data_IF_346521212415
#
_entry.id   IF_346521212415
#
_cell.length_a   1.000
_cell.length_b   1.000
_cell.length_c   1.000
_cell.angle_alpha   90.00
_cell.angle_beta   90.00
_cell.angle_gamma   90.00
#
_symmetry.space_group_name_H-M   'P 1'
#
loop_
_entity.id
_entity.type
_entity.pdbx_description
1 polymer ?
#
# COMPACT_ATOMS: atom_id res chain seq x y z
N UNK A 1 8.99 -22.45 -15.26
CA UNK A 1 8.12 -22.18 -14.47
C UNK A 1 6.89 -22.31 -14.98
N UNK A 2 6.63 -21.47 -15.95
CA UNK A 2 5.26 -21.67 -16.65
C UNK A 2 4.56 -22.52 -16.74
N UNK A 3 5.56 -23.52 -17.84
CA UNK A 3 5.63 -25.26 -18.34
C UNK A 3 5.09 -25.97 -17.05
N UNK A 4 5.34 -25.71 -15.89
CA UNK A 4 4.35 -26.55 -14.84
C UNK A 4 3.33 -26.07 -14.44
N UNK A 5 2.97 -24.85 -14.65
CA UNK A 5 1.60 -24.13 -14.07
C UNK A 5 0.92 -24.35 -15.19
N UNK A 6 1.13 -24.05 -16.85
CA UNK A 6 0.26 -25.16 -17.36
C UNK A 6 -0.42 -26.11 -17.47
N UNK A 7 0.65 -26.92 -16.69
CA UNK A 7 0.15 -28.46 -16.49
C UNK A 7 -0.86 -28.69 -15.22
N UNK A 8 -0.47 -27.72 -14.50
CA UNK A 8 -1.38 -27.57 -13.55
C UNK A 8 -2.70 -26.91 -13.73
N UNK A 9 -3.00 -26.06 -14.37
CA UNK A 9 -4.27 -25.49 -15.03
C UNK A 9 -5.07 -26.44 -15.80
N UNK A 10 -4.33 -27.58 -17.25
CA UNK A 10 -4.51 -28.51 -17.89
C UNK A 10 -5.37 -29.71 -16.92
N UNK A 11 -4.92 -30.29 -15.59
CA UNK A 11 -5.32 -30.88 -14.74
C UNK A 11 -6.82 -30.31 -14.57
N UNK A 12 -6.63 -29.31 -14.25
CA UNK A 12 -7.98 -28.24 -13.66
C UNK A 12 -8.98 -28.34 -14.86
N UNK A 13 -8.65 -28.36 -16.26
CA UNK A 13 -9.51 -28.71 -17.23
C UNK A 13 -9.89 -27.19 -17.66
N UNK A 14 -8.39 -26.38 -17.91
CA UNK A 14 -8.44 -24.91 -17.90
C UNK A 14 -8.77 -24.92 -19.75
N UNK A 15 -9.76 -23.97 -19.97
CA UNK A 15 -9.72 -23.76 -21.18
C UNK A 15 -8.44 -23.51 -22.00
N UNK A 16 -7.91 -23.97 -23.36
CA UNK A 16 -6.62 -23.59 -23.88
C UNK A 16 -6.90 -22.83 -24.71
N UNK A 17 -7.88 -21.70 -24.40
CA UNK A 17 -7.75 -20.45 -25.17
C UNK A 17 -6.91 -19.18 -23.66
N UNK A 18 -7.61 -19.50 -22.89
CA UNK A 18 -6.93 -18.72 -21.27
C UNK A 18 -5.64 -19.19 -21.14
N UNK A 19 -5.59 -20.02 -21.22
CA UNK A 19 -4.13 -20.97 -20.83
C UNK A 19 -3.30 -19.83 -21.60
N UNK A 20 -3.61 -19.76 -23.23
CA UNK A 20 -2.80 -19.14 -24.16
C UNK A 20 -2.67 -17.47 -23.67
N UNK A 21 -3.79 -16.85 -23.32
CA UNK A 21 -4.22 -15.70 -22.97
C UNK A 21 -3.39 -15.20 -21.85
N UNK A 22 -3.66 -15.71 -20.86
CA UNK A 22 -2.60 -15.80 -20.01
C UNK A 22 -1.17 -15.57 -20.11
N UNK A 23 -0.53 -16.62 -21.05
CA UNK A 23 0.82 -16.78 -21.47
C UNK A 23 1.39 -15.53 -22.23
N UNK A 24 0.69 -15.01 -22.60
CA UNK A 24 0.96 -13.87 -23.31
C UNK A 24 1.33 -12.69 -22.73
N UNK A 25 0.63 -12.91 -21.62
CA UNK A 25 1.04 -12.17 -20.56
C UNK A 25 1.99 -11.86 -19.45
N UNK A 26 2.55 -13.08 -18.86
CA UNK A 26 2.99 -13.68 -18.03
C UNK A 26 4.42 -13.96 -18.66
N UNK A 27 4.64 -14.21 -19.88
CA UNK A 27 5.64 -14.21 -20.65
C UNK A 27 6.25 -12.70 -21.16
N UNK A 28 5.83 -11.51 -21.25
CA UNK A 28 5.41 -10.51 -21.75
C UNK A 28 6.85 -9.66 -20.78
N UNK A 29 7.52 -9.14 -21.94
CA UNK A 29 8.79 -8.28 -20.82
C UNK A 29 8.30 -6.77 -20.21
N UNK A 30 9.45 -7.32 -18.99
CA UNK A 30 9.31 -6.12 -18.04
C UNK A 30 10.48 -5.07 -17.75
N UNK A 31 10.35 -3.99 -18.28
CA UNK A 31 11.34 -3.29 -18.12
C UNK A 31 11.84 -2.69 -17.05
N UNK A 32 11.38 -2.96 -15.92
CA UNK A 32 11.20 -2.80 -14.66
C UNK A 32 12.72 -3.45 -13.70
N UNK A 33 13.43 -2.26 -12.88
CA UNK A 33 14.56 -3.23 -12.26
C UNK A 33 13.81 -3.66 -10.47
N UNK A 34 14.99 -5.05 -10.48
CA UNK A 34 14.15 -5.38 -8.98
C UNK A 34 13.16 -6.77 -9.61
N UNK A 35 12.45 -7.16 -8.35
CA UNK A 35 11.63 -8.44 -8.62
C UNK A 35 10.07 -7.92 -8.49
N UNK A 36 9.49 -8.55 -9.54
CA UNK A 36 8.49 -8.03 -9.42
C UNK A 36 7.67 -9.13 -9.75
N UNK A 37 6.09 -9.00 -8.85
CA UNK A 37 5.30 -9.98 -9.42
C UNK A 37 4.19 -9.96 -10.08
N UNK A 38 3.71 -10.87 -10.99
CA UNK A 38 2.18 -10.22 -12.24
C UNK A 38 1.43 -11.21 -11.77
N UNK A 39 0.19 -10.59 -11.52
CA UNK A 39 -1.17 -11.40 -11.23
C UNK A 39 -1.90 -11.16 -12.72
N UNK A 40 -2.67 -12.19 -13.12
CA UNK A 40 -3.24 -12.30 -14.14
C UNK A 40 -4.95 -12.84 -14.38
N UNK A 41 -5.99 -12.15 -14.63
CA UNK A 41 -7.11 -13.33 -14.61
C UNK A 41 -7.60 -13.49 -16.28
N UNK A 42 -7.91 -14.29 -16.51
CA UNK A 42 -8.30 -14.41 -17.91
C UNK A 42 -9.82 -15.35 -17.69
N UNK A 43 -10.90 -14.91 -18.14
CA UNK A 43 -12.05 -15.47 -18.66
C UNK A 43 -12.19 -15.72 -20.44
N UNK A 44 -12.69 -16.58 -20.86
CA UNK A 44 -13.13 -16.82 -21.91
C UNK A 44 -12.17 -16.29 -23.32
N UNK A 45 -10.81 -16.54 -23.04
CA UNK A 45 -9.79 -15.92 -23.66
C UNK A 45 -9.45 -14.40 -23.72
N UNK A 46 -10.14 -13.87 -22.87
CA UNK A 46 -10.25 -12.46 -22.69
C UNK A 46 -9.32 -11.87 -21.22
N UNK A 47 -8.21 -11.04 -21.15
CA UNK A 47 -7.65 -11.07 -20.08
C UNK A 47 -8.30 -10.05 -19.57
N UNK A 48 -8.58 -10.31 -18.33
CA UNK A 48 -9.91 -9.18 -17.38
C UNK A 48 -8.81 -8.41 -16.36
N UNK A 49 -8.03 -9.03 -15.82
CA UNK A 49 -6.83 -8.34 -15.20
C UNK A 49 -5.72 -8.55 -15.37
N UNK A 50 -4.44 -7.36 -15.53
CA UNK A 50 -3.57 -7.13 -15.33
C UNK A 50 -2.52 -6.30 -14.90
N UNK A 51 -1.80 -7.42 -13.89
CA UNK A 51 -1.35 -6.28 -12.44
C UNK A 51 0.07 -6.60 -12.17
N UNK A 52 0.92 -5.59 -12.24
CA UNK A 52 2.13 -6.12 -12.20
C UNK A 52 2.73 -4.97 -10.76
N UNK A 53 3.53 -5.54 -9.98
CA UNK A 53 3.87 -4.86 -8.96
C UNK A 53 4.98 -5.50 -8.13
N UNK A 54 5.75 -4.72 -7.37
CA UNK A 54 6.97 -5.33 -6.51
C UNK A 54 6.49 -6.11 -6.00
N UNK A 55 7.64 -7.53 -6.11
CA UNK A 55 6.88 -8.86 -5.50
C UNK A 55 7.90 -8.90 -3.83
N UNK A 56 7.33 -9.12 -2.62
CA UNK A 56 7.24 -8.99 -1.89
C UNK A 56 7.72 -10.29 -0.71
N UNK A 57 7.31 -11.03 -1.52
CA UNK A 57 7.78 -12.46 -0.71
C UNK A 57 8.42 -13.38 -1.95
N UNK A 58 9.70 -14.71 -2.21
CA UNK A 58 9.93 -15.51 -3.15
C UNK A 58 9.35 -16.39 -3.18
N UNK A 59 8.20 -15.97 -3.43
CA UNK A 59 6.75 -17.13 -3.47
C UNK A 59 6.79 -18.13 -4.55
N UNK A 60 6.05 -19.00 -4.30
CA UNK A 60 5.53 -20.38 -5.92
C UNK A 60 4.89 -19.62 -6.39
N UNK A 61 5.19 -19.45 -7.87
CA UNK A 61 3.82 -18.86 -8.62
C UNK A 61 2.66 -20.13 -8.55
N UNK A 62 1.66 -19.39 -8.60
CA UNK A 62 0.51 -20.10 -8.09
C UNK A 62 -0.23 -20.04 -9.98
N UNK A 63 -0.93 -21.29 -10.26
CA UNK A 63 -2.02 -20.77 -11.18
C UNK A 63 -3.17 -21.45 -10.77
N UNK A 64 -4.29 -21.48 -10.76
CA UNK A 64 -5.66 -21.90 -10.70
C UNK A 64 -6.60 -22.07 -11.64
N UNK A 65 -7.73 -22.93 -11.80
CA UNK A 65 -8.73 -22.56 -12.76
C UNK A 65 -9.75 -23.37 -11.57
N UNK A 66 -11.19 -21.84 -11.76
CA UNK A 66 -12.28 -22.58 -10.98
C UNK A 66 -13.71 -21.80 -11.55
N UNK A 67 -14.37 -21.89 -10.74
CA UNK A 67 -15.80 -20.09 -10.86
C UNK A 67 -15.35 -19.07 -10.70
N UNK A 68 -14.25 -18.59 -9.34
CA UNK A 68 -13.87 -17.60 -9.12
C UNK A 68 -12.24 -17.55 -8.99
N UNK A 69 -11.77 -16.26 -9.56
CA UNK A 69 -10.22 -15.98 -9.70
C UNK A 69 -9.58 -15.60 -8.46
N UNK A 70 -8.63 -16.18 -7.57
CA UNK A 70 -8.27 -16.32 -6.39
C UNK A 70 -7.45 -15.36 -6.29
N UNK A 71 -7.90 -14.08 -5.76
CA UNK A 71 -7.21 -12.72 -5.75
C UNK A 71 -7.42 -12.27 -3.99
N UNK A 72 -7.50 -13.60 -2.79
CA UNK A 72 -7.06 -13.28 -1.79
C UNK A 72 -5.75 -12.53 -1.41
N UNK A 73 -4.44 -12.79 -1.96
CA UNK A 73 -3.43 -12.67 -1.82
C UNK A 73 -3.24 -10.88 -2.34
N UNK A 74 -2.95 -11.02 -3.49
CA UNK A 74 -3.36 -9.82 -4.20
C UNK A 74 -4.39 -9.05 -3.50
N UNK A 75 -5.61 -9.01 -3.20
CA UNK A 75 -6.12 -7.68 -2.37
C UNK A 75 -5.32 -7.66 -1.44
N UNK A 76 -4.80 -8.45 -0.38
CA UNK A 76 -4.28 -8.57 1.00
C UNK A 76 -3.47 -7.45 0.52
N UNK A 77 -1.90 -8.03 -0.58
CA UNK A 77 -0.81 -6.99 -1.15
C UNK A 77 -1.63 -5.71 -1.54
N UNK A 78 -2.45 -5.12 -2.02
CA UNK A 78 -3.04 -4.24 -2.68
C UNK A 78 -3.46 -3.14 -1.73
N UNK A 79 -3.82 -3.49 -0.58
CA UNK A 79 -4.15 -2.66 0.38
C UNK A 79 -2.63 -1.86 1.63
N UNK A 80 -1.76 -3.21 1.12
CA UNK A 80 -0.25 -2.92 2.12
C UNK A 80 0.29 -1.84 1.33
N UNK A 81 0.03 -0.68 0.07
CA UNK A 81 -0.03 0.38 -0.01
C UNK A 81 0.84 1.58 0.77
N UNK A 82 1.68 2.12 1.25
CA UNK A 82 1.69 3.17 1.84
C UNK A 82 2.22 4.26 0.79
N UNK A 83 1.48 5.22 -0.03
CA UNK A 83 1.51 6.43 -0.80
C UNK A 83 2.35 7.18 0.12
N UNK A 84 3.62 7.83 -0.34
CA UNK A 84 4.41 8.53 0.38
C UNK A 84 4.92 9.73 -0.54
N UNK A 85 5.69 10.87 0.07
CA UNK A 85 6.47 11.12 -0.50
C UNK A 85 7.84 11.39 0.15
N UNK A 86 8.73 11.59 -0.70
CA UNK A 86 9.91 11.59 -0.68
C UNK A 86 10.71 12.83 -1.06
N UNK A 87 11.48 13.63 -0.47
CA UNK A 87 12.14 14.64 -0.23
C UNK A 87 14.01 14.30 0.21
N UNK A 88 14.76 14.69 -0.58
CA UNK A 88 15.84 14.72 -0.68
C UNK A 88 16.53 16.51 -0.62
N UNK A 89 17.10 17.15 0.03
CA UNK A 89 16.57 18.13 0.78
C UNK A 89 18.58 18.22 0.80
N UNK A 90 18.58 19.86 0.18
CA UNK A 90 20.25 20.67 0.64
C UNK A 90 19.72 21.79 0.77
N UNK A 91 21.82 22.70 0.65
CA UNK A 91 21.07 23.85 1.04
C UNK A 91 20.96 24.77 -0.54
N UNK A 92 20.61 23.93 -1.28
CA UNK A 92 20.31 24.73 -2.69
C UNK A 92 18.69 24.60 -3.25
N UNK A 93 18.23 23.29 -2.65
CA UNK A 93 16.98 23.17 -2.63
C UNK A 93 16.61 21.80 -2.38
N UNK A 94 15.32 21.13 -3.31
CA UNK A 94 15.25 19.91 -3.15
C UNK A 94 15.47 18.82 -4.30
N UNK A 95 14.85 17.59 -4.35
CA UNK A 95 14.68 16.64 -5.02
C UNK A 95 13.70 15.94 -4.52
N UNK A 96 12.05 16.27 -5.12
CA UNK A 96 10.98 16.20 -4.38
C UNK A 96 9.88 15.22 -5.04
N UNK A 97 9.71 13.84 -4.42
CA UNK A 97 8.93 12.86 -5.79
C UNK A 97 8.13 12.26 -4.66
N UNK A 98 6.99 11.99 -5.52
CA UNK A 98 5.62 11.57 -5.02
C UNK A 98 5.65 9.69 -5.46
N UNK A 99 5.52 9.21 -4.59
CA UNK A 99 4.99 7.57 -5.23
C UNK A 99 3.72 7.00 -4.05
N UNK A 100 3.02 6.38 -5.09
CA UNK A 100 1.40 5.40 -4.89
C UNK A 100 1.68 4.66 -4.16
N UNK A 101 3.08 4.00 -3.64
CA UNK A 101 3.48 2.91 -3.01
C UNK A 101 3.15 1.34 -3.84
N UNK A 102 2.88 1.10 -5.49
CA UNK A 102 2.80 0.49 -6.02
C UNK A 102 3.22 0.84 -7.23
N UNK A 103 3.02 1.43 -8.47
CA UNK A 103 4.25 1.44 -9.51
C UNK A 103 5.23 2.71 -9.54
N UNK A 104 5.57 3.14 -8.52
CA UNK A 104 6.76 3.73 -8.40
C UNK A 104 6.65 5.15 -7.81
N UNK A 105 7.52 6.15 -8.92
CA UNK A 105 7.11 7.35 -9.17
C UNK A 105 6.34 8.07 -9.63
N UNK A 106 5.10 8.63 -9.04
CA UNK A 106 3.71 8.81 -9.54
C UNK A 106 4.29 10.12 -9.80
N UNK A 107 5.00 11.32 -9.57
CA UNK A 107 5.49 12.64 -9.59
C UNK A 107 6.82 13.09 -8.89
N UNK A 108 7.42 13.84 -9.95
CA UNK A 108 9.06 14.60 -9.44
C UNK A 108 9.00 15.83 -9.84
N UNK A 109 9.24 16.77 -8.58
CA UNK A 109 9.50 17.97 -8.71
C UNK A 109 11.23 18.24 -8.24
N UNK A 110 11.50 19.01 -8.88
CA UNK A 110 13.32 19.33 -8.85
C UNK A 110 12.96 20.79 -8.44
N UNK A 111 13.31 21.25 -7.02
CA UNK A 111 13.12 22.78 -6.45
C UNK A 111 14.23 23.25 -6.41
N UNK A 112 14.97 24.34 -7.07
CA UNK A 112 15.86 25.14 -7.18
C UNK A 112 15.51 26.57 -6.04
N UNK A 113 16.44 26.26 -4.81
CA UNK A 113 16.29 27.61 -4.21
C UNK A 113 17.62 28.69 -4.71
N UNK A 114 17.39 29.75 -4.05
CA UNK A 114 18.63 31.09 -4.27
C UNK A 114 20.01 30.51 -3.70
N UNK A 115 20.80 30.86 -4.51
CA UNK A 115 22.22 30.09 -4.39
C UNK A 115 23.51 31.99 -3.80
N UNK A 116 22.49 32.98 -4.55
CA UNK A 116 23.65 33.80 -4.38
C UNK A 116 24.46 34.25 -3.44
N UNK A 117 23.94 33.61 -2.13
CA UNK A 117 25.01 33.79 -1.00
C UNK A 117 25.48 32.53 -0.13
N UNK A 118 25.69 31.98 -0.63
CA UNK A 118 25.73 30.26 0.12
C UNK A 118 27.14 30.15 0.10
N UNK A 119 28.20 31.13 -0.28
CA UNK A 119 29.85 31.26 -0.26
C UNK A 119 30.11 31.98 1.19
N UNK A 120 30.85 30.94 2.09
CA UNK A 120 31.85 31.79 2.74
C UNK A 120 32.84 32.44 2.52
N UNK A 121 32.78 33.68 2.95
CA UNK A 121 34.11 34.62 2.42
C UNK A 121 34.85 34.60 4.13
N UNK A 122 35.88 34.65 4.09
CA UNK A 122 36.79 34.14 5.04
C UNK A 122 37.25 35.88 5.73
N UNK A 123 36.57 36.65 6.62
CA UNK A 123 36.78 38.25 7.18
C UNK A 123 36.08 37.98 8.28
N UNK A 124 36.95 38.11 9.02
CA UNK A 124 36.47 38.70 11.27
C UNK A 124 35.79 40.13 11.13
N UNK A 125 34.79 40.58 11.81
CA UNK A 125 34.36 41.53 12.18
C UNK A 125 32.93 41.85 12.12
N UNK A 126 32.11 42.91 11.94
CA UNK A 126 30.70 43.17 12.19
C UNK A 126 30.26 42.70 11.13
N UNK A 127 30.56 42.45 9.63
CA UNK A 127 30.26 42.25 8.42
C UNK A 127 29.94 40.64 8.55
N UNK A 128 30.83 40.01 9.21
CA UNK A 128 30.37 38.62 9.80
C UNK A 128 29.12 37.83 10.70
N UNK A 129 28.58 38.98 10.87
CA UNK A 129 27.42 38.82 11.66
C UNK A 129 26.02 38.97 10.67
N UNK A 130 26.46 39.64 10.31
CA UNK A 130 25.53 40.54 8.61
C UNK A 130 25.17 39.37 7.74
N UNK A 131 26.73 38.93 7.69
CA UNK A 131 26.71 37.68 6.18
C UNK A 131 25.92 36.14 7.09
N UNK A 132 25.92 35.98 7.63
CA UNK A 132 25.79 35.25 8.86
C UNK A 132 23.86 34.51 8.66
N UNK A 133 23.20 35.95 9.36
CA UNK A 133 22.26 36.58 8.93
C UNK A 133 21.85 36.28 7.86
N UNK A 134 22.06 36.79 6.97
CA UNK A 134 22.08 36.56 5.39
C UNK A 134 21.72 35.01 4.79
N UNK A 135 23.01 34.64 5.37
CA UNK A 135 22.99 32.83 5.03
C UNK A 135 21.91 32.31 5.84
N UNK A 136 21.56 32.39 6.65
CA UNK A 136 20.67 31.65 8.00
C UNK A 136 18.81 32.50 7.17
N UNK A 137 18.65 33.60 6.47
CA UNK A 137 17.33 34.25 5.97
C UNK A 137 17.35 33.36 4.34
N UNK A 138 18.67 33.56 3.88
CA UNK A 138 18.30 32.67 2.45
C UNK A 138 17.99 30.89 2.97
N UNK A 139 18.37 30.42 4.11
CA UNK A 139 18.08 28.71 3.95
C UNK A 139 16.64 28.68 4.49
N UNK A 140 16.04 29.52 5.56
CA UNK A 140 14.86 29.27 5.81
C UNK A 140 14.11 29.28 4.85
N UNK A 141 14.12 30.64 3.45
CA UNK A 141 13.51 31.03 2.85
C UNK A 141 13.55 29.49 1.39
N UNK A 142 14.74 29.12 1.23
CA UNK A 142 14.78 27.89 1.07
C UNK A 142 13.80 27.00 1.49
N UNK A 143 14.39 26.23 2.37
CA UNK A 143 13.19 25.68 3.41
C UNK A 143 11.78 26.22 3.35
N UNK A 144 11.34 27.07 2.91
CA UNK A 144 9.71 27.09 2.65
C UNK A 144 9.71 27.01 1.46
N UNK A 145 10.27 26.94 0.17
CA UNK A 145 10.24 26.93 -0.73
C UNK A 145 10.30 25.49 -1.19
N UNK A 146 11.23 24.54 -0.50
CA UNK A 146 10.66 22.95 -0.02
C UNK A 146 9.37 22.50 0.39
N UNK A 147 9.30 23.04 1.52
CA UNK A 147 8.00 22.58 2.44
C UNK A 147 6.78 22.84 1.74
N UNK A 148 6.41 24.01 0.75
CA UNK A 148 5.00 24.49 -0.05
C UNK A 148 5.26 23.43 -0.98
N UNK A 149 6.18 23.08 -2.09
CA UNK A 149 6.30 22.00 -2.77
C UNK A 149 5.90 20.76 -2.14
N UNK A 150 6.39 20.24 -1.07
CA UNK A 150 6.34 19.05 -0.40
C UNK A 150 4.53 19.07 0.19
N UNK A 151 4.07 20.01 0.76
CA UNK A 151 2.75 20.06 0.93
C UNK A 151 1.53 20.41 -0.07
N UNK A 152 2.20 20.38 -1.39
CA UNK A 152 1.58 20.54 -2.53
C UNK A 152 1.40 19.66 -2.78
N UNK A 153 2.19 18.37 -2.57
CA UNK A 153 2.26 17.06 -3.08
C UNK A 153 1.08 16.63 -1.75
N UNK A 154 1.18 16.91 -1.23
CA UNK A 154 0.62 16.27 -0.12
C UNK A 154 -0.68 16.47 -0.35
N UNK A 155 -0.90 17.70 -0.37
CA UNK A 155 -2.67 17.88 -1.00
C UNK A 155 -3.12 17.10 -2.17
N UNK A 156 -2.38 16.73 -3.28
CA UNK A 156 -2.55 16.20 -4.58
C UNK A 156 -2.74 14.44 -4.31
N UNK A 157 -1.62 14.14 -3.69
CA UNK A 157 -1.88 12.78 -3.70
C UNK A 157 -2.31 12.05 -1.94
N UNK A 158 -2.54 12.53 -1.11
CA UNK A 158 -2.57 12.59 -0.03
C UNK A 158 -1.59 11.05 0.81
N UNK A 159 -0.50 10.96 0.92
CA UNK A 159 0.29 10.33 1.11
C UNK A 159 0.25 9.97 2.38
N UNK A 160 0.18 8.81 3.32
CA UNK A 160 0.29 8.31 4.28
C UNK A 160 1.67 9.14 4.78
N UNK A 161 2.99 8.76 4.58
CA UNK A 161 4.29 9.31 4.98
C UNK A 161 4.64 10.72 4.13
N UNK A 162 5.45 11.35 4.76
CA UNK A 162 6.43 12.56 4.44
C UNK A 162 7.72 11.85 4.44
N UNK A 163 8.77 11.88 3.91
CA UNK A 163 9.89 11.10 4.03
C UNK A 163 11.03 12.41 3.56
N UNK A 164 11.50 13.28 4.77
CA UNK A 164 13.42 13.91 4.53
C UNK A 164 14.28 13.44 4.79
N UNK A 165 15.13 13.37 3.64
CA UNK A 165 16.54 13.15 3.85
C UNK A 165 17.45 14.30 3.50
N UNK A 166 18.26 14.47 3.98
CA UNK A 166 19.46 15.06 3.33
C UNK A 166 20.18 16.02 4.35
N UNK A 167 20.40 17.01 4.27
CA UNK A 167 21.28 17.85 4.79
C UNK A 167 20.46 18.64 6.13
N UNK A 168 20.70 18.33 7.66
CA UNK A 168 19.87 18.05 9.04
C UNK A 168 19.39 19.05 9.38
N UNK A 169 20.08 20.49 9.23
CA UNK A 169 19.19 21.78 9.47
C UNK A 169 18.25 21.97 8.69
N UNK A 170 18.45 22.04 7.29
CA UNK A 170 17.22 22.49 6.70
C UNK A 170 16.27 20.91 6.26
N UNK A 171 16.23 19.81 6.56
CA UNK A 171 15.47 18.95 6.59
C UNK A 171 14.64 18.87 8.14
N UNK A 172 15.54 19.41 9.31
CA UNK A 172 14.79 19.74 10.40
C UNK A 172 13.49 21.03 10.34
N UNK A 173 14.16 22.15 9.30
CA UNK A 173 13.15 23.28 9.38
C UNK A 173 12.51 23.14 8.04
N UNK A 174 12.29 22.12 7.06
CA UNK A 174 11.08 22.11 5.90
C UNK A 174 10.17 20.53 6.90
N UNK A 175 10.68 19.40 7.98
CA UNK A 175 9.98 19.27 8.73
C UNK A 175 8.99 19.50 9.69
N UNK A 176 9.42 20.66 10.32
CA UNK A 176 8.66 21.85 11.11
C UNK A 176 7.47 22.15 10.40
N UNK A 177 8.13 23.21 9.02
CA UNK A 177 7.02 24.04 8.70
C UNK A 177 5.68 22.85 7.92
N UNK A 178 6.31 21.59 7.01
CA UNK A 178 5.48 20.62 6.57
C UNK A 178 4.28 20.52 7.78
N UNK A 179 4.67 19.76 9.47
CA UNK A 179 4.11 19.36 10.09
C UNK A 179 3.46 20.47 10.27
N UNK A 180 3.33 21.92 10.87
CA UNK A 180 2.86 23.19 11.06
C UNK A 180 1.53 23.73 10.26
N UNK A 181 1.71 22.89 8.51
CA UNK A 181 0.76 23.32 7.71
C UNK A 181 -0.32 21.98 7.20
N UNK A 182 -0.11 21.22 7.61
CA UNK A 182 -0.60 19.52 7.62
C UNK A 182 -1.92 19.92 8.55
N UNK A 183 -3.16 19.44 8.33
CA UNK A 183 -4.56 19.49 8.65
C UNK A 183 -4.26 18.55 10.36
N UNK A 184 -5.06 19.05 11.12
CA UNK A 184 -4.97 18.57 13.17
C UNK A 184 -5.43 16.62 12.41
N UNK A 185 -6.40 16.63 11.39
CA UNK A 185 -6.69 15.21 10.91
C UNK A 185 -5.80 14.21 10.34
N UNK A 186 -4.84 15.04 9.70
CA UNK A 186 -4.51 14.27 8.83
C UNK A 186 -3.89 13.06 9.41
N UNK A 187 -3.71 12.09 8.60
CA UNK A 187 -3.39 10.63 8.63
C UNK A 187 -1.49 10.90 8.10
N UNK A 188 -1.45 11.80 7.42
CA UNK A 188 0.09 11.89 6.67
C UNK A 188 1.24 11.86 8.42
N UNK A 189 2.42 11.28 8.29
CA UNK A 189 3.10 11.56 9.41
C UNK A 189 4.77 11.72 8.33
N UNK A 190 5.14 12.81 9.18
CA UNK A 190 6.81 13.21 8.63
C UNK A 190 7.54 12.70 9.27
N UNK A 191 8.66 12.04 8.95
CA UNK A 191 9.47 11.45 9.12
C UNK A 191 10.96 12.08 8.63
N UNK A 192 11.89 12.17 9.21
CA UNK A 192 13.25 12.49 8.94
C UNK A 192 14.12 11.04 8.93
N UNK A 193 14.83 11.15 7.85
CA UNK A 193 15.98 9.88 7.46
C UNK A 193 17.42 10.27 7.96
N UNK A 194 18.01 9.52 8.28
CA UNK A 194 19.19 9.83 8.29
C UNK A 194 20.33 9.63 7.17
N UNK A 195 19.84 8.71 6.51
CA UNK A 195 20.47 8.57 5.03
C UNK A 195 19.77 9.37 3.57
N UNK A 196 21.03 9.68 2.69
CA UNK A 196 20.29 10.46 1.54
C UNK A 196 21.19 11.57 1.71
N UNK A 197 21.64 12.06 0.42
CA UNK A 197 22.34 13.47 0.23
C UNK A 197 22.15 13.94 -1.42
N UNK A 198 21.91 14.93 -1.73
CA UNK A 198 22.31 15.43 -2.97
C UNK A 198 23.11 15.10 -3.97
N UNK A 199 24.27 15.43 -2.93
CA UNK A 199 25.85 15.13 -3.69
C UNK A 199 25.84 13.92 -4.50
N UNK A 200 26.98 13.72 -5.59
CA UNK A 200 27.55 12.42 -6.26
C UNK A 200 27.77 11.80 -5.19
N UNK A 201 27.76 10.48 -5.40
CA UNK A 201 28.17 9.11 -4.61
C UNK A 201 27.56 9.03 -3.26
N UNK A 202 26.57 9.66 -3.14
CA UNK A 202 25.85 9.29 -2.08
C UNK A 202 25.10 7.77 -2.09
N UNK A 203 24.90 7.44 -0.73
CA UNK A 203 24.56 5.89 -1.33
C UNK A 203 22.59 5.83 -1.28
N UNK A 204 22.14 5.59 -2.91
CA UNK A 204 21.27 5.68 -2.96
C UNK A 204 20.21 4.00 -2.21
N UNK A 205 21.69 2.99 -1.74
CA UNK A 205 20.52 2.17 -1.83
C UNK A 205 20.64 2.24 0.26
N UNK A 206 21.03 2.91 0.34
CA UNK A 206 21.06 3.00 2.22
C UNK A 206 20.03 3.81 2.17
N UNK A 207 19.46 4.84 1.38
CA UNK A 207 18.36 5.63 1.84
C UNK A 207 17.28 4.75 1.15
N UNK A 208 17.22 3.98 0.40
CA UNK A 208 16.27 3.41 0.09
C UNK A 208 15.92 1.73 0.81
N UNK A 209 16.81 1.75 1.92
CA UNK A 209 16.91 0.46 2.94
C UNK A 209 16.17 1.33 4.23
N UNK A 210 16.15 3.10 4.08
CA UNK A 210 15.61 3.38 5.33
C UNK A 210 14.51 3.88 5.38
N UNK A 211 14.26 3.99 4.05
CA UNK A 211 12.78 4.29 3.34
C UNK A 211 11.33 2.89 3.74
N UNK A 212 12.46 1.73 3.14
CA UNK A 212 11.46 0.79 3.19
C UNK A 212 10.96 0.31 4.64
N UNK A 213 12.14 0.59 5.65
CA UNK A 213 12.19 0.38 6.93
C UNK A 213 10.99 1.58 7.68
N UNK A 214 10.73 2.42 7.07
CA UNK A 214 9.90 3.27 7.58
C UNK A 214 8.76 3.26 7.03
N UNK A 215 8.32 2.96 5.51
CA UNK A 215 7.24 2.56 5.43
C UNK A 215 6.64 0.98 5.82
N UNK A 216 7.51 0.26 6.34
CA UNK A 216 7.02 -1.30 6.96
C UNK A 216 6.61 -0.89 8.21
N UNK A 217 7.06 0.03 9.17
CA UNK A 217 6.95 0.50 10.11
C UNK A 217 5.61 1.30 10.20
N UNK A 218 4.99 1.98 9.33
CA UNK A 218 3.31 2.46 8.81
C UNK A 218 2.76 1.59 8.89
N UNK A 219 2.89 0.44 7.87
CA UNK A 219 2.13 -0.29 7.88
C UNK A 219 1.57 -1.16 8.63
N UNK A 220 2.25 -1.71 9.78
CA UNK A 220 2.15 -2.29 10.54
C UNK A 220 1.59 -1.81 11.45
N UNK A 221 1.64 -0.44 11.81
CA UNK A 221 1.14 0.34 12.83
C UNK A 221 -0.46 0.98 12.03
N UNK A 222 -0.94 1.10 10.80
CA UNK A 222 -2.02 0.68 10.54
C UNK A 222 -2.78 -0.55 10.46
N UNK A 223 -2.26 -1.80 10.15
CA UNK A 223 -2.74 -2.78 10.77
C UNK A 223 -3.30 -3.00 12.24
N UNK A 224 -2.29 -2.77 13.17
CA UNK A 224 -2.45 -2.82 14.56
C UNK A 224 -3.34 -1.96 14.87
N UNK A 225 -4.05 -0.50 14.29
CA UNK A 225 -5.17 0.31 14.61
C UNK A 225 -6.11 -0.40 13.62
N UNK A 226 -6.08 -0.67 12.30
CA UNK A 226 -7.29 -1.90 12.25
C UNK A 226 -7.91 -3.14 13.24
N UNK A 227 -6.96 -3.94 13.59
CA UNK A 227 -7.35 -4.72 14.15
C UNK A 227 -7.74 -4.17 15.49
N UNK A 228 -7.29 -3.52 16.08
CA UNK A 228 -7.90 -2.55 17.27
C UNK A 228 -9.48 -1.88 17.11
N UNK A 229 -9.95 -1.38 16.14
CA UNK A 229 -10.88 -1.11 15.67
C UNK A 229 -12.18 -2.37 15.31
N UNK A 230 -11.47 -3.11 15.42
CA UNK A 230 -12.40 -4.37 15.10
C UNK A 230 -12.72 -5.00 16.78
N UNK A 231 -11.67 -5.07 17.33
CA UNK A 231 -11.49 -4.91 18.79
C UNK A 231 -12.96 -3.80 19.59
N UNK A 232 -12.43 -3.41 19.20
CA UNK A 232 -13.92 -2.52 19.97
C UNK A 232 -15.09 -2.56 19.19
N UNK A 233 -15.09 -2.32 18.13
CA UNK A 233 -16.13 -2.60 17.42
C UNK A 233 -17.41 -3.40 17.55
N UNK A 234 -16.54 -5.05 18.30
CA UNK A 234 -16.75 -5.84 18.50
C UNK A 234 -17.86 -6.09 20.08
N UNK A 235 -17.54 -4.96 20.51
CA UNK A 235 -17.61 -5.05 22.14
C UNK A 235 -19.20 -4.12 21.77
N UNK A 236 -19.41 -3.64 20.74
CA UNK A 236 -21.17 -2.51 19.99
C UNK A 236 -21.64 -3.48 19.29
N UNK A 237 -21.52 -4.82 18.61
CA UNK A 237 -22.30 -5.99 17.55
C UNK A 237 -21.69 -5.19 16.09
N UNK A 238 -21.06 -4.12 16.51
CA UNK A 238 -20.39 -3.68 14.74
C UNK A 238 -19.39 -3.65 14.23
N UNK A 239 -19.11 -5.59 14.54
CA UNK A 239 -17.68 -6.18 13.53
C UNK A 239 -18.08 -7.76 14.13
N UNK A 240 -17.85 -8.56 12.47
CA UNK A 240 -17.79 -9.67 12.69
C UNK A 240 -16.22 -10.46 12.89
N UNK A 241 -16.34 -11.87 13.26
CA UNK A 241 -14.82 -12.12 13.66
C UNK A 241 -14.98 -13.79 13.14
N UNK A 242 -14.26 -14.23 12.23
CA UNK A 242 -14.09 -15.44 11.59
C UNK A 242 -14.84 -15.43 10.21
N UNK A 243 -14.92 -16.55 9.04
CA UNK A 243 -15.63 -16.86 8.18
C UNK A 243 -17.25 -16.47 8.06
N UNK A 244 -17.79 -17.08 9.55
CA UNK A 244 -18.89 -17.59 9.56
C UNK A 244 -19.18 -16.37 9.45
N UNK A 245 -19.59 -15.32 10.70
CA UNK A 245 -19.71 -14.30 11.19
C UNK A 245 -19.77 -12.99 9.80
N UNK A 246 -18.71 -13.26 9.18
CA UNK A 246 -18.19 -12.28 7.87
C UNK A 246 -19.11 -12.85 7.01
N UNK A 247 -19.38 -14.00 6.67
CA UNK A 247 -20.03 -14.24 5.45
C UNK A 247 -22.01 -14.13 5.47
N UNK A 248 -22.33 -13.72 7.32
CA UNK A 248 -23.48 -13.61 6.75
C UNK A 248 -23.81 -12.08 6.99
N UNK A 249 -22.69 -11.34 7.40
CA UNK A 249 -22.60 -10.12 7.55
C UNK A 249 -22.31 -9.38 5.50
N UNK A 250 -21.40 -10.32 4.65
CA UNK A 250 -21.18 -10.18 3.45
C UNK A 250 -22.95 -10.14 2.92
N UNK A 251 -23.67 -11.11 3.63
CA UNK A 251 -24.67 -11.48 2.31
C UNK A 251 -26.08 -10.11 2.96
N UNK A 252 -25.94 -9.64 3.78
CA UNK A 252 -26.39 -8.66 4.37
C UNK A 252 -26.41 -6.95 3.97
N UNK A 253 -24.67 -7.33 2.82
CA UNK A 253 -24.30 -6.00 2.30
C UNK A 253 -23.78 -5.05 3.56
N UNK A 254 -23.76 -5.55 4.99
CA UNK A 254 -23.36 -5.04 6.07
C UNK A 254 -21.31 -5.00 6.61
N UNK A 255 -20.97 -4.77 5.48
CA UNK A 255 -19.54 -5.37 5.88
C UNK A 255 -18.90 -3.77 5.01
N UNK A 256 -18.16 -3.04 6.08
CA UNK A 256 -17.12 -1.70 5.41
C UNK A 256 -16.17 -2.07 4.75
N UNK A 257 -15.68 -2.84 6.20
CA UNK A 257 -13.97 -3.36 5.77
C UNK A 257 -13.64 -4.85 5.92
N UNK A 258 -13.36 -5.41 4.91
CA UNK A 258 -12.71 -6.74 4.96
C UNK A 258 -11.25 -6.94 5.34
N UNK A 259 -11.12 -7.53 6.60
CA UNK A 259 -9.51 -7.74 7.30
C UNK A 259 -9.17 -9.06 7.06
N UNK A 260 -8.32 -9.78 6.26
CA UNK A 260 -7.99 -11.13 6.11
C UNK A 260 -6.59 -11.08 5.82
N UNK A 261 -5.93 -12.68 6.67
CA UNK A 261 -4.61 -12.59 7.20
C UNK A 261 -3.47 -13.10 5.67
N UNK A 262 -2.70 -12.13 5.37
CA UNK A 262 -1.87 -12.07 4.89
C UNK A 262 -1.17 -13.05 4.48
N UNK A 263 -0.72 -13.98 3.45
CA UNK A 263 -0.47 -15.90 2.61
C UNK A 263 -1.12 -16.51 3.66
N UNK A 264 -1.99 -16.26 4.24
CA UNK A 264 -2.55 -17.47 5.04
C UNK A 264 -4.42 -17.68 4.19
N UNK A 265 -4.76 -18.65 3.69
CA UNK A 265 -6.32 -19.13 2.69
C UNK A 265 -6.89 -20.05 3.84
N UNK A 266 -7.77 -19.82 3.66
CA UNK A 266 -8.97 -20.51 4.57
C UNK A 266 -9.16 -21.76 4.19
N UNK A 267 -9.24 -22.78 5.08
CA UNK A 267 -9.68 -24.45 5.17
C UNK A 267 -11.17 -24.75 5.07
N UNK A 268 -11.92 -23.44 5.05
CA UNK A 268 -13.30 -24.10 5.28
C UNK A 268 -13.87 -23.59 3.80
N UNK A 269 -14.72 -24.67 3.34
CA UNK A 269 -15.55 -24.84 2.51
C UNK A 269 -16.96 -24.27 2.49
N UNK A 270 -17.18 -23.58 1.55
CA UNK A 270 -18.36 -22.83 1.59
C UNK A 270 -19.12 -23.55 0.69
N UNK A 271 -20.95 -23.44 0.60
CA UNK A 271 -21.90 -23.79 0.14
C UNK A 271 -22.72 -22.41 -0.49
N UNK A 272 -22.68 -22.53 -1.75
CA UNK A 272 -23.28 -21.02 -2.17
C UNK A 272 -24.67 -21.21 -1.37
N UNK A 273 -25.38 -22.48 -1.56
CA UNK A 273 -26.93 -22.26 -0.90
C UNK A 273 -26.85 -22.35 0.82
N UNK A 274 -25.63 -22.35 1.03
CA UNK A 274 -25.63 -22.06 2.91
C UNK A 274 -25.89 -20.86 2.86
N UNK A 275 -25.58 -19.74 1.99
CA UNK A 275 -25.45 -18.31 2.02
C UNK A 275 -26.67 -17.44 1.35
N UNK A 276 -27.44 -17.86 1.19
CA UNK A 276 -28.89 -16.57 0.93
C UNK A 276 -28.67 -14.95 0.46
N UNK A 277 -28.50 -14.45 -0.50
CA UNK A 277 -28.42 -13.29 -0.14
C UNK A 277 -26.83 -12.80 -0.48
N UNK A 278 -25.68 -13.87 -0.55
CA UNK A 278 -24.29 -13.17 -0.76
C UNK A 278 -24.34 -13.32 -2.09
N UNK A 279 -23.63 -12.41 -1.97
CA UNK A 279 -23.32 -11.64 -3.87
C UNK A 279 -21.86 -12.40 -4.18
N UNK A 280 -22.36 -13.21 -5.27
CA UNK A 280 -21.27 -13.75 -6.12
C UNK A 280 -21.25 -13.19 -7.40
N UNK A 281 -20.09 -13.10 -8.28
CA UNK A 281 -20.51 -13.30 -10.22
C UNK A 281 -21.08 -14.58 -10.48
N UNK A 282 -22.03 -14.29 -11.45
CA UNK A 282 -22.65 -15.33 -11.98
C UNK A 282 -22.22 -16.72 -12.37
N UNK A 283 -20.69 -17.06 -12.19
CA UNK A 283 -20.35 -17.95 -12.54
C UNK A 283 -20.48 -19.78 -11.57
N UNK A 284 -20.49 -19.20 -10.02
CA UNK A 284 -20.83 -20.06 -9.38
C UNK A 284 -22.12 -20.60 -9.07
N UNK A 285 -22.48 -21.73 -9.44
CA UNK A 285 -23.70 -22.42 -9.30
C UNK A 285 -24.11 -22.64 -7.62
N UNK A 286 -25.57 -22.57 -7.47
CA UNK A 286 -26.22 -22.74 -6.48
C UNK A 286 -25.51 -24.16 -5.69
N UNK A 287 -25.18 -24.92 -5.93
CA UNK A 287 -25.10 -26.44 -5.64
C UNK A 287 -23.43 -26.40 -5.63
N UNK A 288 -22.62 -25.26 -5.91
CA UNK A 288 -20.92 -25.16 -5.36
C UNK A 288 -20.78 -25.03 -4.39
N UNK A 289 -19.38 -25.73 -3.97
CA UNK A 289 -18.85 -25.57 -3.18
C UNK A 289 -17.45 -24.62 -3.20
N UNK A 290 -17.17 -23.44 -2.93
CA UNK A 290 -16.36 -22.70 -3.06
C UNK A 290 -15.04 -22.50 -1.66
N UNK A 291 -13.57 -22.14 -1.99
CA UNK A 291 -13.00 -21.71 -0.86
C UNK A 291 -13.43 -21.20 -0.14
N UNK A 292 -13.30 -20.70 1.02
CA UNK A 292 -13.88 -19.84 1.72
C UNK A 292 -13.67 -18.25 1.28
N UNK A 293 -11.74 -18.26 1.23
CA UNK A 293 -11.74 -17.26 1.13
C UNK A 293 -11.79 -16.12 -0.45
N UNK A 294 -12.43 -17.40 -1.50
CA UNK A 294 -12.77 -16.89 -2.52
C UNK A 294 -13.86 -16.05 -2.21
N UNK A 295 -15.12 -16.90 -1.69
CA UNK A 295 -16.17 -16.66 -1.43
C UNK A 295 -16.03 -15.53 -0.89
N UNK A 296 -15.79 -15.00 0.47
CA UNK A 296 -15.17 -13.66 0.90
C UNK A 296 -14.92 -12.57 0.76
N UNK A 297 -13.96 -12.54 -0.39
CA UNK A 297 -13.18 -11.83 -1.15
C UNK A 297 -14.15 -11.58 -2.10
N UNK A 298 -14.53 -12.41 -2.88
CA UNK A 298 -15.72 -12.08 -3.97
C UNK A 298 -16.55 -11.12 -3.35
N UNK A 299 -17.44 -11.66 -2.23
CA UNK A 299 -18.59 -11.05 -2.13
C UNK A 299 -18.18 -9.58 -1.33
N UNK A 300 -16.87 -9.22 -0.97
CA UNK A 300 -16.87 -8.53 -0.67
C UNK A 300 -16.59 -7.12 -1.25
N UNK A 301 -15.70 -7.34 -2.53
CA UNK A 301 -15.68 -6.87 -3.81
C UNK A 301 -17.12 -6.58 -4.27
N UNK A 302 -18.34 -7.55 -4.37
CA UNK A 302 -19.33 -7.03 -4.97
C UNK A 302 -20.37 -6.34 -3.96
N UNK A 303 -20.39 -5.73 -2.87
CA UNK A 303 -20.65 -5.46 -1.88
C UNK A 303 -19.97 -3.92 -1.64
N UNK A 304 -19.15 -3.44 -2.65
CA UNK A 304 -18.18 -2.04 -2.15
C UNK A 304 -17.62 -2.58 -0.85
N UNK A 305 -17.32 -2.99 -0.20
CA UNK A 305 -16.40 -3.40 0.70
C UNK A 305 -14.62 -3.22 0.75
N UNK A 306 -14.05 -2.21 1.38
CA UNK A 306 -12.70 -2.96 1.23
C UNK A 306 -12.01 -3.79 1.43
N UNK A 307 -10.97 -4.26 1.26
CA UNK A 307 -10.10 -5.31 1.54
C UNK A 307 -9.31 -4.66 1.94
N UNK A 308 -8.89 -5.12 3.17
CA UNK A 308 -6.94 -5.39 3.86
C UNK A 308 -6.50 -6.13 4.18
N UNK A 309 -5.22 -6.47 3.82
CA UNK A 309 -4.37 -7.39 4.67
C UNK A 309 -3.93 -7.04 5.80
N UNK A 310 -3.95 -8.01 6.83
CA UNK A 310 -3.20 -7.90 7.85
C UNK A 310 -2.21 -8.78 8.40
N UNK A 311 -1.17 -8.29 9.05
CA UNK A 311 0.09 -9.79 9.64
C UNK A 311 -0.75 -10.86 10.18
N UNK A 312 -1.03 -11.90 9.63
CA UNK A 312 -1.82 -12.97 10.63
C UNK A 312 -1.32 -12.76 11.90
N UNK A 313 -0.40 -12.83 12.76
CA UNK A 313 -0.39 -12.69 14.15
C UNK A 313 -1.23 -11.61 14.54
N UNK A 314 -1.38 -10.17 13.91
CA UNK A 314 -2.02 -9.52 14.58
C UNK A 314 -3.47 -9.89 14.35
N UNK A 315 -3.96 -10.24 13.68
CA UNK A 315 -5.67 -10.89 13.00
C UNK A 315 -5.85 -12.30 14.57
N UNK A 316 -4.60 -13.02 14.67
CA UNK A 316 -4.61 -14.02 15.63
C UNK A 316 -5.10 -13.22 16.99
N UNK A 317 -4.42 -11.88 17.71
CA UNK A 317 -5.06 -11.19 18.89
C UNK A 317 -6.53 -11.34 18.92
N UNK A 318 -7.36 -11.16 18.04
CA UNK A 318 -8.85 -11.56 18.03
C UNK A 318 -9.46 -12.82 18.07
N UNK A 319 -10.26 -13.20 19.09
CA UNK A 319 -10.40 -14.68 19.17
C UNK A 319 -11.31 -15.02 18.21
N UNK A 320 -11.39 -15.94 17.83
CA UNK A 320 -12.54 -16.60 16.80
C UNK A 320 -11.91 -15.94 15.13
N UNK A 321 -11.08 -15.15 14.75
CA UNK A 321 -11.00 -14.50 13.78
C UNK A 321 -10.21 -15.41 12.85
N UNK A 322 -9.50 -16.03 13.49
CA UNK A 322 -8.37 -17.60 12.12
C UNK A 322 -7.76 -17.15 11.08
N UNK A 323 -8.42 -16.59 10.21
CA UNK A 323 -8.43 -15.96 8.59
C UNK A 323 -9.20 -14.68 8.47
N UNK A 324 -10.09 -14.05 9.06
CA UNK A 324 -10.81 -12.70 8.85
C UNK A 324 -11.79 -12.41 9.72
N UNK A 325 -12.05 -10.80 9.85
CA UNK A 325 -12.61 -10.24 10.43
C UNK A 325 -13.01 -9.12 9.85
N UNK A 326 -14.18 -8.26 9.75
CA UNK A 326 -15.15 -7.04 9.41
C UNK A 326 -15.50 -6.60 10.25
N UNK A 327 -14.76 -5.23 9.80
CA UNK A 327 -15.36 -4.00 10.50
C UNK A 327 -17.23 -3.54 9.74
N UNK A 328 -18.07 -3.62 10.15
CA UNK A 328 -19.52 -3.50 9.72
C UNK A 328 -19.82 -1.72 9.82
N UNK A 329 -20.99 -1.99 8.67
CA UNK A 329 -21.53 -0.32 8.37
C UNK A 329 -22.51 0.25 9.30
N UNK A 330 -23.14 -0.71 10.03
CA UNK A 330 -24.19 -0.37 11.34
C UNK A 330 -24.33 -1.48 11.93
N UNK A 331 -24.75 -1.70 13.27
CA UNK A 331 -24.97 -2.42 14.54
C UNK A 331 -25.87 -3.19 13.80
N UNK A 332 -25.86 -4.54 14.18
CA UNK A 332 -27.10 -5.69 14.09
C UNK A 332 -28.11 -5.08 14.88
N UNK A 333 -29.18 -5.01 13.61
CA UNK A 333 -30.56 -4.94 14.76
C UNK A 333 -31.39 -5.59 15.20
N UNK A 334 -31.72 -5.43 16.52
CA UNK A 334 -31.96 -5.89 17.83
C UNK A 334 -33.06 -6.42 17.62
#
# INVERSE_FOLDING_TARGET
RWESLVKELDAEGAPPGDVAAAEDRVLAETHTSGAWERTVVVCGGEVLMDDLHPARHEDVAVATHGPLPDLADWAAESSDRVPFVLAVIDRQGADVSAYDGWHGEAEMRDVEGETEHLHKVPGGGWSHRRYQQTTEDTWHANASEVADEVVGLVKTHRPRAVLLAGEPGMRADVAEQVAATLPVDSTTVVHQLESGARSEGASTEALWTEVRAVLDAERVADEQRLVERVAQARAHDAAAVGIRETLRALAESRVETLLIASGRHSHEEVRVDDHPGLRLPDHPAAEDVLPGDLAVVAAACLTDASVEGVTPELLADLPGADWCAALLRWEEPA
#
